data_IF_701081829056
#
_entry.id   IF_701081829056
#
_cell.length_a   1.000
_cell.length_b   1.000
_cell.length_c   1.000
_cell.angle_alpha   90.00
_cell.angle_beta   90.00
_cell.angle_gamma   90.00
#
_symmetry.space_group_name_H-M   'P 1'
#
loop_
_entity.id
_entity.type
_entity.pdbx_description
1 polymer ?
#
# COMPACT_ATOMS: atom_id res chain seq x y z
N UNK A 1 4.36 9.74 15.09
CA UNK A 1 4.21 9.53 14.09
C UNK A 1 5.01 8.67 13.14
N UNK A 2 5.07 7.59 12.65
CA UNK A 2 5.68 6.62 12.20
C UNK A 2 5.86 6.83 10.79
N UNK A 3 7.31 6.65 10.03
CA UNK A 3 7.65 7.04 8.83
C UNK A 3 8.40 5.90 8.16
N UNK A 4 7.67 5.72 6.47
CA UNK A 4 8.38 4.69 6.46
C UNK A 4 9.00 4.82 5.03
N UNK A 5 9.46 4.07 4.11
CA UNK A 5 9.87 3.97 2.87
C UNK A 5 9.28 2.95 2.34
N UNK A 6 8.94 3.29 0.59
CA UNK A 6 8.40 2.07 0.34
C UNK A 6 9.51 1.93 -1.55
N UNK A 7 9.75 0.92 -1.55
CA UNK A 7 10.66 0.20 -3.08
C UNK A 7 9.88 -0.33 -3.87
N UNK A 8 9.54 0.06 -4.96
CA UNK A 8 8.55 -0.53 -6.35
C UNK A 8 9.15 -0.78 -7.40
N UNK A 9 10.53 -0.79 -7.50
CA UNK A 9 11.09 -1.56 -9.04
C UNK A 9 10.49 -1.21 -10.55
N UNK A 10 10.19 -0.03 -10.85
CA UNK A 10 9.81 0.34 -11.75
C UNK A 10 10.95 0.78 -12.60
N UNK A 11 10.79 0.07 -13.86
CA UNK A 11 11.27 -0.34 -15.09
C UNK A 11 10.37 0.59 -16.50
N UNK A 12 9.91 1.79 -16.87
CA UNK A 12 9.13 2.38 -17.69
C UNK A 12 9.77 2.30 -19.16
N UNK A 13 9.04 1.36 -20.10
CA UNK A 13 9.13 1.15 -21.40
C UNK A 13 10.95 0.03 -21.30
N UNK A 14 11.10 0.02 -19.98
CA UNK A 14 11.90 -1.36 -19.89
C UNK A 14 13.70 -1.00 -20.69
N UNK A 15 13.42 0.24 -20.09
CA UNK A 15 14.65 1.20 -20.32
C UNK A 15 16.23 0.83 -19.86
N UNK A 16 16.17 0.22 -18.67
CA UNK A 16 17.32 -0.33 -18.24
C UNK A 16 17.01 -1.26 -18.25
N UNK A 17 18.92 -2.41 -17.73
CA UNK A 17 18.61 -3.66 -17.32
C UNK A 17 17.25 -3.96 -16.24
N UNK A 18 16.77 -5.12 -15.79
CA UNK A 18 15.77 -5.05 -14.28
C UNK A 18 16.93 -5.67 -13.38
N UNK A 19 18.19 -5.84 -13.62
CA UNK A 19 19.01 -6.59 -12.32
C UNK A 19 19.14 -4.94 -12.09
N UNK A 20 19.82 -4.19 -12.98
CA UNK A 20 20.39 -2.71 -12.85
C UNK A 20 19.26 -1.68 -11.60
N UNK A 21 18.03 -2.33 -12.03
CA UNK A 21 16.85 -1.12 -11.34
C UNK A 21 16.97 -1.47 -9.86
N UNK A 22 16.70 -3.52 -9.97
CA UNK A 22 16.72 -4.19 -8.56
C UNK A 22 18.07 -3.19 -7.57
N UNK A 23 19.01 -3.24 -8.06
CA UNK A 23 20.51 -2.97 -7.29
C UNK A 23 20.01 -1.58 -6.97
N UNK A 24 19.92 -0.43 -7.70
CA UNK A 24 19.51 0.94 -7.39
C UNK A 24 18.06 0.40 -6.19
N UNK A 25 17.48 0.24 -6.46
CA UNK A 25 16.24 0.00 -5.47
C UNK A 25 16.70 -0.13 -4.18
N UNK A 26 17.50 -1.86 -4.30
CA UNK A 26 17.66 -1.92 -2.91
C UNK A 26 18.98 -1.19 -2.04
N UNK A 27 19.73 -0.35 -2.64
CA UNK A 27 20.62 0.42 -2.54
C UNK A 27 19.92 1.66 -1.52
N UNK A 28 18.91 2.37 -2.39
CA UNK A 28 17.83 3.14 -1.29
C UNK A 28 17.49 2.40 -0.05
N UNK A 29 16.87 1.23 -0.72
CA UNK A 29 15.95 0.52 0.77
C UNK A 29 16.81 -0.12 1.86
N UNK A 30 18.59 -0.26 1.52
CA UNK A 30 19.40 -0.29 2.55
C UNK A 30 19.53 1.04 3.24
N UNK A 31 19.20 2.29 3.13
CA UNK A 31 19.32 3.46 3.55
C UNK A 31 18.11 3.65 4.50
N UNK A 32 17.11 3.03 4.33
CA UNK A 32 16.22 3.07 5.32
C UNK A 32 16.13 3.06 6.91
N UNK A 33 16.99 2.04 7.18
CA UNK A 33 17.55 1.50 8.59
C UNK A 33 18.44 2.95 9.16
N UNK A 34 19.87 2.97 7.99
CA UNK A 34 20.49 3.88 8.64
C UNK A 34 20.11 5.53 8.77
N UNK A 35 19.13 6.27 8.09
CA UNK A 35 18.40 7.20 7.82
C UNK A 35 17.60 7.30 9.16
N UNK A 36 17.22 6.64 9.92
CA UNK A 36 15.92 6.05 10.55
C UNK A 36 14.86 6.23 10.39
N UNK A 37 14.59 5.94 9.24
CA UNK A 37 13.10 5.72 8.99
C UNK A 37 12.23 4.68 10.12
N UNK A 38 11.07 3.89 10.32
CA UNK A 38 10.50 3.11 11.30
C UNK A 38 9.96 1.98 10.26
N UNK A 39 9.96 1.92 9.20
CA UNK A 39 9.58 0.73 8.12
C UNK A 39 10.14 0.87 6.91
N UNK A 40 9.98 -0.21 6.00
CA UNK A 40 10.69 -0.51 4.65
C UNK A 40 9.29 -1.17 4.30
N UNK A 41 8.97 -0.96 2.88
CA UNK A 41 7.71 -1.88 2.19
C UNK A 41 7.60 -2.15 0.90
N UNK A 42 6.89 -2.45 0.50
CA UNK A 42 6.92 -2.95 -1.66
C UNK A 42 5.53 -3.66 -1.70
N UNK A 43 5.21 -3.64 -3.28
CA UNK A 43 4.04 -4.01 -3.53
C UNK A 43 4.36 -5.37 -4.14
N UNK A 44 2.95 -5.86 -4.88
CA UNK A 44 2.93 -6.83 -5.78
C UNK A 44 2.17 -6.41 -6.61
N UNK A 45 2.92 -6.91 -7.90
CA UNK A 45 2.70 -6.87 -9.37
C UNK A 45 3.24 -7.35 -10.53
N UNK A 46 2.49 -7.68 -11.43
CA UNK A 46 3.22 -8.89 -11.97
C UNK A 46 2.83 -8.64 -14.02
N UNK A 47 4.00 -8.98 -14.40
CA UNK A 47 3.95 -9.36 -15.95
C UNK A 47 4.25 -8.19 -16.39
N UNK A 48 4.40 -6.86 -15.98
CA UNK A 48 4.99 -5.91 -16.77
C UNK A 48 5.76 -4.87 -16.01
N UNK A 49 5.97 -4.00 -16.64
CA UNK A 49 7.17 -2.65 -16.14
C UNK A 49 6.73 -1.74 -15.53
N UNK A 50 5.53 -2.01 -14.96
CA UNK A 50 5.13 -0.87 -13.74
C UNK A 50 5.46 -1.11 -12.83
N UNK A 51 5.82 -2.19 -11.79
CA UNK A 51 6.51 -2.78 -10.77
C UNK A 51 6.62 -4.05 -10.94
N UNK A 52 8.30 -4.35 -11.05
CA UNK A 52 8.96 -5.45 -11.18
C UNK A 52 9.06 -6.44 -9.65
N UNK A 53 7.97 -6.30 -8.39
CA UNK A 53 8.38 -6.96 -7.66
C UNK A 53 6.96 -8.01 -7.53
N UNK A 54 7.56 -8.95 -8.10
CA UNK A 54 6.32 -10.45 -8.46
C UNK A 54 6.07 -10.95 -7.21
N UNK A 55 6.47 -10.92 -5.77
CA UNK A 55 6.74 -11.51 -4.07
C UNK A 55 6.95 -10.18 -3.32
N UNK A 56 6.03 -9.95 -2.54
CA UNK A 56 6.08 -8.56 -1.66
C UNK A 56 6.99 -9.70 -0.57
N UNK A 57 6.55 -10.90 -0.28
CA UNK A 57 7.16 -11.45 0.90
C UNK A 57 8.40 -12.17 0.65
N UNK A 58 8.84 -12.06 -0.26
CA UNK A 58 9.79 -12.56 -0.32
C UNK A 58 11.15 -11.08 -0.24
N UNK A 59 10.79 -9.78 -1.05
CA UNK A 59 11.98 -8.94 -1.07
C UNK A 59 11.58 -8.65 0.79
N UNK A 60 10.20 -8.65 1.32
CA UNK A 60 10.69 -8.26 2.84
C UNK A 60 11.20 -9.42 3.79
N UNK A 61 11.38 -10.59 3.19
CA UNK A 61 12.58 -11.54 3.86
C UNK A 61 13.64 -11.35 3.55
N UNK A 62 13.96 -10.78 2.19
CA UNK A 62 15.50 -10.37 2.22
C UNK A 62 16.10 -8.85 3.01
N UNK A 63 15.00 -8.38 2.96
CA UNK A 63 14.90 -6.90 4.14
C UNK A 63 15.20 -7.27 5.34
N UNK A 64 14.49 -8.47 5.82
CA UNK A 64 14.42 -8.90 7.22
C UNK A 64 16.33 -9.72 7.65
N UNK A 65 16.82 -10.09 6.68
CA UNK A 65 18.00 -10.24 6.87
C UNK A 65 18.95 -8.99 6.55
N UNK A 66 19.04 -7.92 5.98
CA UNK A 66 19.55 -6.67 5.91
C UNK A 66 19.57 -5.69 7.08
N UNK A 67 18.55 -6.00 7.67
CA UNK A 67 17.48 -4.86 8.64
C UNK A 67 17.81 -5.28 10.29
N UNK A 68 17.51 -4.58 11.27
CA UNK A 68 17.34 -5.39 12.70
C UNK A 68 16.34 -4.67 13.86
N UNK A 69 15.81 -3.34 13.33
CA UNK A 69 14.79 -2.30 13.79
C UNK A 69 13.66 -2.04 13.27
N UNK A 70 13.66 -2.09 11.60
CA UNK A 70 12.82 -1.36 10.60
C UNK A 70 11.91 -2.48 10.70
N UNK A 71 10.62 -2.39 11.03
CA UNK A 71 9.06 -2.73 10.44
C UNK A 71 8.91 -3.14 8.40
N UNK A 72 8.76 -3.90 8.59
CA UNK A 72 8.66 -4.66 7.51
C UNK A 72 6.79 -4.77 6.82
N UNK A 73 6.93 -3.66 5.80
CA UNK A 73 5.15 -4.13 5.22
C UNK A 73 4.78 -4.20 4.02
N UNK A 74 4.16 -5.37 3.70
CA UNK A 74 3.59 -5.46 2.57
C UNK A 74 2.40 -3.96 2.01
N UNK A 75 2.21 -3.80 0.69
CA UNK A 75 1.20 -3.34 0.27
C UNK A 75 1.21 -3.36 -1.23
N UNK A 76 0.40 -4.44 -1.13
CA UNK A 76 0.06 -5.66 -0.40
C UNK A 76 0.25 -6.83 -0.72
N UNK A 77 0.16 -8.30 -0.01
CA UNK A 77 -0.18 -9.04 -0.55
C UNK A 77 -1.48 -9.34 -1.28
N UNK A 78 -1.67 -9.88 -2.67
CA UNK A 78 -2.70 -9.99 -3.33
C UNK A 78 -3.50 -11.34 -3.03
N UNK A 79 -3.98 -11.82 -2.29
CA UNK A 79 -4.47 -12.90 -1.89
C UNK A 79 -4.91 -13.64 -2.94
N UNK A 80 -5.92 -13.18 -4.10
CA UNK A 80 -6.92 -13.86 -4.77
C UNK A 80 -5.73 -14.76 -6.02
N UNK A 81 -4.48 -14.03 -5.79
CA UNK A 81 -3.76 -14.99 -7.04
C UNK A 81 -2.66 -15.97 -6.22
N UNK A 82 -2.81 -16.19 -4.79
CA UNK A 82 -2.47 -16.99 -3.96
C UNK A 82 -2.78 -18.24 -3.89
N UNK A 83 -2.20 -19.33 -3.45
CA UNK A 83 -2.75 -20.22 -1.97
C UNK A 83 -2.74 -19.78 -1.20
N UNK A 84 -3.70 -19.57 -0.20
CA UNK A 84 -3.79 -18.84 1.19
C UNK A 84 -3.25 -19.77 2.18
N UNK A 85 -2.91 -20.85 2.45
CA UNK A 85 -2.27 -21.37 3.10
C UNK A 85 -0.91 -21.26 2.74
N UNK A 86 -0.60 -21.44 1.89
CA UNK A 86 0.88 -20.93 1.27
C UNK A 86 1.27 -19.80 2.06
N UNK A 87 0.78 -18.40 2.12
CA UNK A 87 0.64 -16.99 2.22
C UNK A 87 0.94 -17.04 3.83
N UNK A 88 -0.07 -17.84 4.28
CA UNK A 88 -0.05 -18.26 6.11
C UNK A 88 1.32 -18.63 6.59
N UNK A 89 1.84 -19.42 5.77
CA UNK A 89 3.27 -20.32 6.33
C UNK A 89 4.35 -19.11 6.10
N UNK A 90 4.29 -18.39 4.85
CA UNK A 90 5.38 -17.27 4.37
C UNK A 90 5.18 -16.12 5.50
N UNK A 91 4.01 -15.90 5.81
CA UNK A 91 4.26 -14.63 6.42
C UNK A 91 4.36 -15.05 7.98
N UNK A 92 3.82 -15.96 8.41
CA UNK A 92 4.86 -16.93 9.78
C UNK A 92 6.03 -16.95 9.71
N UNK A 93 6.76 -17.82 8.72
CA UNK A 93 8.29 -17.86 8.20
C UNK A 93 8.69 -16.09 8.58
N UNK A 94 8.16 -15.36 7.34
CA UNK A 94 8.65 -13.93 7.98
C UNK A 94 8.76 -13.35 9.22
N UNK A 95 7.74 -13.60 9.81
CA UNK A 95 7.55 -13.22 11.29
C UNK A 95 8.49 -13.47 12.15
N UNK A 96 8.52 -14.83 12.08
CA UNK A 96 9.70 -15.38 13.15
C UNK A 96 11.08 -15.34 12.34
N UNK A 97 11.66 -14.82 11.50
CA UNK A 97 12.89 -14.23 10.65
C UNK A 97 13.24 -13.24 11.16
N UNK A 98 12.12 -12.25 11.27
CA UNK A 98 12.39 -10.30 11.72
C UNK A 98 12.00 -10.72 13.14
N UNK A 99 11.67 -11.85 13.90
CA UNK A 99 11.54 -11.31 15.30
C UNK A 99 10.01 -10.52 15.29
N UNK A 100 9.12 -11.17 14.59
CA UNK A 100 8.34 -10.05 15.14
C UNK A 100 7.99 -8.71 14.15
N UNK A 101 9.05 -8.48 13.40
CA UNK A 101 8.46 -7.09 12.84
C UNK A 101 7.43 -6.87 11.30
N UNK A 102 6.91 -7.89 10.75
CA UNK A 102 6.17 -7.89 9.95
C UNK A 102 4.87 -7.24 10.22
N UNK A 103 4.65 -6.04 9.20
CA UNK A 103 3.32 -5.63 9.03
C UNK A 103 2.58 -6.43 7.83
N UNK A 104 1.14 -6.51 8.19
CA UNK A 104 0.66 -7.20 6.94
C UNK A 104 -0.55 -6.74 6.44
N UNK A 105 -0.12 -6.38 5.13
CA UNK A 105 -1.10 -5.98 4.28
C UNK A 105 -1.39 -6.55 3.01
N UNK A 106 -2.85 -6.57 2.70
CA UNK A 106 -3.81 -7.73 2.45
C UNK A 106 -4.46 -6.84 1.13
N UNK A 107 -4.72 -7.29 -0.28
CA UNK A 107 -5.08 -6.85 -1.33
C UNK A 107 -5.97 -8.16 -2.16
N UNK A 108 -7.31 -7.31 -2.73
CA UNK A 108 -7.87 -7.71 -4.27
C UNK A 108 -7.31 -8.27 -5.68
N UNK A 109 -6.50 -7.33 -5.48
CA UNK A 109 -6.16 -6.39 -7.04
C UNK A 109 -7.24 -5.81 -7.96
N UNK A 110 -6.31 -5.36 -9.24
CA UNK A 110 -7.41 -4.74 -9.77
C UNK A 110 -6.50 -4.68 -11.24
N UNK A 111 -5.27 -5.44 -11.74
CA UNK A 111 -4.56 -5.45 -12.91
C UNK A 111 -5.39 -6.31 -13.68
N UNK A 112 -6.64 -6.25 -14.65
CA UNK A 112 -6.97 -7.22 -15.34
C UNK A 112 -5.51 -8.36 -15.82
N UNK A 113 -4.52 -7.68 -16.79
CA UNK A 113 -3.37 -8.09 -17.18
C UNK A 113 -2.77 -9.43 -15.92
N UNK A 114 -2.59 -8.95 -14.73
CA UNK A 114 -2.40 -9.52 -13.80
C UNK A 114 -3.61 -11.02 -13.45
N UNK A 115 -4.70 -10.78 -13.37
CA UNK A 115 -5.63 -11.91 -13.40
C UNK A 115 -5.54 -12.94 -14.56
N UNK A 116 -6.00 -12.14 -15.35
CA UNK A 116 -5.37 -13.15 -17.33
C UNK A 116 -4.11 -13.98 -17.01
N UNK A 117 -3.13 -12.96 -16.61
CA UNK A 117 -1.88 -14.21 -16.67
C UNK A 117 -1.98 -15.32 -15.53
N UNK A 118 -2.67 -15.25 -13.78
CA UNK A 118 -2.70 -16.35 -13.35
C UNK A 118 -3.74 -17.11 -13.60
N UNK A 119 -4.78 -16.64 -14.61
CA UNK A 119 -5.76 -17.55 -14.83
C UNK A 119 -7.12 -17.30 -13.54
N UNK A 120 -7.06 -16.50 -13.12
CA UNK A 120 -7.90 -16.04 -12.16
C UNK A 120 -9.17 -15.05 -12.56
N UNK A 121 -10.60 -15.62 -12.40
CA UNK A 121 -11.57 -15.04 -12.51
C UNK A 121 -11.53 -13.41 -12.05
N UNK A 122 -11.44 -12.51 -12.33
CA UNK A 122 -11.47 -11.22 -12.36
C UNK A 122 -12.23 -10.53 -11.57
N UNK A 123 -13.95 -11.05 -11.72
CA UNK A 123 -15.32 -11.03 -10.90
C UNK A 123 -15.28 -12.03 -10.29
N UNK A 124 -14.81 -13.03 -9.32
CA UNK A 124 -14.54 -13.63 -8.62
C UNK A 124 -13.94 -12.91 -7.15
N UNK A 125 -12.93 -12.11 -8.28
CA UNK A 125 -11.84 -11.53 -6.85
C UNK A 125 -11.87 -11.27 -5.19
N UNK A 126 -13.32 -10.63 -5.28
CA UNK A 126 -14.00 -9.95 -4.34
C UNK A 126 -14.36 -11.25 -3.28
N UNK A 127 -15.19 -12.18 -3.41
CA UNK A 127 -15.43 -13.74 -2.71
C UNK A 127 -14.06 -14.11 -2.31
N UNK A 128 -13.06 -14.51 -3.50
CA UNK A 128 -12.13 -15.28 -2.95
C UNK A 128 -11.05 -14.26 -1.87
N UNK A 129 -11.16 -13.06 -2.00
CA UNK A 129 -10.34 -12.25 -0.80
C UNK A 129 -10.90 -12.65 0.30
N UNK A 130 -12.14 -12.41 0.13
CA UNK A 130 -12.92 -12.61 1.69
C UNK A 130 -12.87 -13.64 2.53
N UNK A 131 -13.24 -14.89 1.43
CA UNK A 131 -12.80 -16.37 2.09
C UNK A 131 -11.20 -16.63 2.68
N UNK A 132 -10.20 -16.25 1.37
CA UNK A 132 -8.89 -16.35 1.70
C UNK A 132 -8.42 -15.62 2.86
N UNK A 133 -8.88 -13.95 3.25
CA UNK A 133 -8.27 -13.78 4.39
C UNK A 133 -8.94 -13.67 5.42
N UNK A 134 -10.97 -14.92 5.41
CA UNK A 134 -10.93 -15.18 7.00
C UNK A 134 -9.94 -15.86 7.26
N UNK A 135 -10.17 -17.27 6.18
CA UNK A 135 -9.44 -18.45 6.57
C UNK A 135 -7.49 -18.22 7.08
N UNK A 136 -6.57 -17.18 6.50
CA UNK A 136 -5.40 -16.78 6.91
C UNK A 136 -5.52 -15.97 8.05
N UNK A 137 -6.42 -15.02 8.39
CA UNK A 137 -6.52 -14.29 9.51
C UNK A 137 -6.77 -15.24 10.63
N UNK A 138 -8.04 -16.08 10.81
CA UNK A 138 -7.92 -16.93 11.75
C UNK A 138 -7.28 -17.84 11.94
N UNK A 139 -6.05 -18.65 10.67
CA UNK A 139 -5.20 -19.51 10.89
C UNK A 139 -3.98 -18.43 11.70
N UNK A 140 -3.89 -17.61 11.37
CA UNK A 140 -2.28 -16.74 11.91
C UNK A 140 -2.79 -16.22 13.88
N UNK A 141 -4.28 -16.91 14.23
CA UNK A 141 -4.53 -16.41 15.52
C UNK A 141 -4.25 -18.09 16.25
N UNK A 142 -4.85 -18.77 15.56
CA UNK A 142 -5.28 -20.47 15.85
C UNK A 142 -3.99 -21.05 16.03
N UNK A 143 -2.77 -20.78 14.60
CA UNK A 143 -1.72 -21.83 14.67
C UNK A 143 -2.01 -22.70 13.32
N UNK A 144 -3.11 -22.50 12.98
CA UNK A 144 -3.75 -23.61 12.00
C UNK A 144 -4.83 -23.15 11.19
N UNK A 145 -4.80 -23.57 9.88
CA UNK A 145 -5.86 -23.11 8.97
C UNK A 145 -6.76 -24.13 8.88
N UNK A 146 -8.12 -23.86 8.44
CA UNK A 146 -9.18 -25.25 8.11
C UNK A 146 -10.64 -24.06 7.59
N UNK A 147 -10.76 -24.20 6.51
CA UNK A 147 -11.94 -23.36 6.30
C UNK A 147 -12.41 -24.67 5.10
N UNK A 148 -14.09 -24.40 4.80
CA UNK A 148 -15.28 -24.81 4.24
C UNK A 148 -16.07 -23.75 3.56
N UNK A 149 -15.50 -23.37 2.35
CA UNK A 149 -16.17 -22.12 1.59
C UNK A 149 -16.63 -22.41 0.08
N UNK A 150 -16.98 -21.56 -0.90
CA UNK A 150 -17.27 -21.61 -2.14
C UNK A 150 -16.13 -21.44 -2.82
N UNK A 151 -14.87 -21.24 -2.60
CA UNK A 151 -13.59 -20.86 -2.96
C UNK A 151 -12.52 -21.40 -2.65
N UNK A 152 -12.78 -21.92 -1.07
CA UNK A 152 -11.75 -22.21 -0.80
C UNK A 152 -12.07 -23.64 0.32
N UNK A 153 -11.95 -25.01 0.03
CA UNK A 153 -11.73 -25.68 0.72
C UNK A 153 -10.39 -26.33 1.74
N UNK A 154 -10.15 -25.74 2.63
CA UNK A 154 -8.45 -25.70 3.47
C UNK A 154 -9.14 -27.12 4.49
N UNK A 155 -8.87 -28.50 4.66
CA UNK A 155 -8.97 -29.69 5.36
C UNK A 155 -7.83 -29.16 6.39
N UNK A 156 -8.39 -29.35 7.92
CA UNK A 156 -7.12 -28.19 8.85
C UNK A 156 -5.91 -28.91 8.90
N UNK A 157 -4.72 -27.66 8.97
CA UNK A 157 -2.96 -28.39 8.66
C UNK A 157 -2.91 -27.10 9.37
N UNK A 158 -1.57 -27.26 10.12
CA UNK A 158 -0.97 -26.37 10.93
C UNK A 158 0.20 -25.62 10.23
N UNK A 159 -0.06 -24.27 10.72
CA UNK A 159 1.18 -23.42 10.00
C UNK A 159 2.08 -23.70 10.99
N UNK A 160 3.56 -23.86 9.52
CA UNK A 160 4.53 -24.30 10.63
C UNK A 160 5.45 -23.35 9.63
N UNK A 161 7.06 -22.73 10.17
CA UNK A 161 6.73 -22.38 11.77
C UNK A 161 5.57 -21.90 12.46
N UNK A 162 5.04 -22.11 13.52
CA UNK A 162 3.91 -21.30 13.93
C UNK A 162 3.99 -19.67 13.92
N UNK A 163 3.22 -19.17 14.12
CA UNK A 163 3.23 -17.48 13.86
C UNK A 163 4.28 -17.07 15.14
N UNK A 164 5.12 -15.76 15.31
CA UNK A 164 5.90 -15.45 15.97
C UNK A 164 5.19 -14.80 17.41
N UNK A 165 3.84 -13.66 17.06
CA UNK A 165 2.66 -13.23 18.00
C UNK A 165 2.06 -13.02 16.87
N UNK A 166 0.69 -12.59 17.63
CA UNK A 166 -0.82 -12.07 16.84
C UNK A 166 -0.32 -11.29 15.79
N UNK A 167 -0.89 -11.32 15.00
CA UNK A 167 -1.24 -10.33 13.84
C UNK A 167 -2.60 -9.30 14.19
N UNK A 168 -3.41 -9.10 14.90
CA UNK A 168 -4.39 -8.14 15.12
C UNK A 168 -3.68 -7.00 15.85
N UNK A 169 -4.27 -5.92 15.10
CA UNK A 169 -3.76 -4.33 15.38
C UNK A 169 -2.16 -4.12 14.21
N UNK A 170 -1.84 -5.33 13.45
CA UNK A 170 -0.85 -5.20 13.19
C UNK A 170 -1.43 -5.76 11.20
N UNK A 171 -2.50 -5.71 10.86
CA UNK A 171 -2.94 -6.35 9.57
C UNK A 171 -3.70 -5.29 8.99
N UNK A 172 -3.20 -5.09 7.66
CA UNK A 172 -4.24 -3.74 7.16
C UNK A 172 -4.79 -4.38 5.63
N UNK A 173 -5.54 -3.80 5.29
CA UNK A 173 -5.96 -3.78 3.46
C UNK A 173 -6.18 -2.54 2.97
N UNK A 174 -6.04 -2.58 1.42
CA UNK A 174 -6.05 -1.48 0.81
C UNK A 174 -7.35 -1.40 0.46
N UNK A 175 -8.26 -0.42 0.74
CA UNK A 175 -9.69 -0.57 0.75
C UNK A 175 -9.98 0.93 0.03
N UNK A 176 -10.57 1.31 -1.35
CA UNK A 176 -10.79 2.35 -1.82
C UNK A 176 -12.47 3.03 -2.24
N UNK A 177 -13.76 2.05 -1.94
CA UNK A 177 -14.84 2.11 -1.63
C UNK A 177 -15.31 1.49 -0.90
N UNK A 178 -16.54 1.89 -0.54
CA UNK A 178 -17.19 1.90 0.77
C UNK A 178 -17.98 0.64 0.95
N UNK A 179 -17.94 -0.09 0.08
CA UNK A 179 -18.23 -1.42 0.11
C UNK A 179 -16.87 -2.14 0.65
N UNK A 180 -15.90 -1.61 0.05
CA UNK A 180 -14.56 -2.44 0.73
C UNK A 180 -14.52 -2.12 2.12
N UNK A 181 -14.45 -1.25 2.78
CA UNK A 181 -14.68 -0.36 3.91
C UNK A 181 -15.36 -1.15 4.98
N UNK A 182 -16.38 -1.88 4.58
CA UNK A 182 -17.26 -2.61 5.15
C UNK A 182 -16.71 -3.63 5.55
N UNK A 183 -15.99 -4.57 4.37
CA UNK A 183 -15.57 -6.28 4.52
C UNK A 183 -14.58 -5.83 5.30
N UNK A 184 -13.75 -4.95 4.97
CA UNK A 184 -12.20 -4.93 6.07
C UNK A 184 -12.56 -4.42 7.81
N UNK A 185 -14.31 -3.68 8.06
CA UNK A 185 -14.20 -3.77 9.58
C UNK A 185 -14.88 -5.32 9.86
N UNK A 186 -15.50 -5.81 8.71
CA UNK A 186 -15.69 -7.56 9.29
C UNK A 186 -14.60 -7.98 9.50
N UNK A 187 -13.46 -7.71 8.76
CA UNK A 187 -12.24 -8.66 8.87
C UNK A 187 -11.72 -8.59 10.41
N UNK A 188 -11.93 -7.32 10.88
CA UNK A 188 -11.54 -6.78 11.72
C UNK A 188 -9.62 -6.50 11.83
N UNK A 189 -9.34 -6.18 10.49
CA UNK A 189 -8.33 -5.09 9.74
C UNK A 189 -8.04 -3.76 9.85
N UNK A 190 -7.19 -2.99 9.65
CA UNK A 190 -7.17 -1.32 9.40
C UNK A 190 -6.99 -1.11 7.96
N UNK A 191 -6.65 -0.07 7.55
CA UNK A 191 -6.68 0.61 6.29
C UNK A 191 -5.36 0.78 5.76
N UNK A 192 -5.16 0.89 4.78
CA UNK A 192 -3.96 1.33 3.84
C UNK A 192 -4.90 2.31 2.48
N UNK A 193 -4.18 3.39 2.83
CA UNK A 193 -4.75 4.74 1.98
C UNK A 193 -3.83 5.00 1.01
N UNK A 194 -4.07 4.44 -0.26
CA UNK A 194 -3.82 5.18 -1.44
C UNK A 194 -4.19 6.29 -1.98
N UNK A 195 -3.76 7.53 -2.08
CA UNK A 195 -4.63 8.64 -2.38
C UNK A 195 -5.41 8.59 -4.18
N UNK A 196 -5.88 8.67 -4.03
CA UNK A 196 -6.41 8.24 -5.46
C UNK A 196 -7.75 9.27 -5.84
N UNK A 197 -8.20 9.92 -4.15
CA UNK A 197 -9.88 10.62 -4.51
C UNK A 197 -9.80 11.86 -3.47
N UNK A 198 -10.32 12.86 -3.35
CA UNK A 198 -10.22 13.57 -2.27
C UNK A 198 -9.91 13.72 -1.16
N UNK A 199 -9.19 14.28 -0.25
CA UNK A 199 -9.06 13.32 0.96
C UNK A 199 -10.09 13.72 1.94
N UNK A 200 -10.94 15.12 1.39
CA UNK A 200 -12.87 14.69 2.02
C UNK A 200 -13.76 14.05 1.77
N UNK A 201 -13.72 12.77 1.12
CA UNK A 201 -14.50 11.87 0.48
C UNK A 201 -13.16 10.83 1.34
N UNK A 202 -12.11 10.57 1.71
CA UNK A 202 -11.54 9.44 2.26
C UNK A 202 -11.96 9.63 3.73
N UNK A 203 -11.52 10.78 3.89
CA UNK A 203 -12.25 10.87 5.75
C UNK A 203 -13.45 10.80 5.96
N UNK A 204 -14.32 11.15 5.09
CA UNK A 204 -15.59 10.68 5.38
C UNK A 204 -15.92 9.22 5.50
N UNK A 205 -15.56 8.08 4.60
CA UNK A 205 -15.63 7.08 4.56
C UNK A 205 -15.20 6.17 5.28
N UNK A 206 -13.81 6.78 5.97
CA UNK A 206 -13.09 6.26 7.28
C UNK A 206 -13.76 6.58 8.60
N UNK A 207 -14.52 7.50 8.22
CA UNK A 207 -15.71 7.88 9.73
C UNK A 207 -16.66 6.78 9.89
N UNK A 208 -17.43 6.56 8.56
CA UNK A 208 -18.00 5.38 8.44
C UNK A 208 -17.63 4.16 8.94
N UNK A 209 -16.11 3.83 8.57
CA UNK A 209 -15.95 2.60 8.59
C UNK A 209 -15.04 2.40 10.00
N UNK A 210 -14.57 3.64 10.82
CA UNK A 210 -14.49 3.38 12.33
C UNK A 210 -16.08 3.10 13.03
N UNK A 211 -17.18 3.88 12.47
CA UNK A 211 -18.19 3.44 12.90
C UNK A 211 -18.97 2.04 13.25
N UNK A 212 -18.28 1.84 12.05
CA UNK A 212 -19.06 -0.10 11.86
C UNK A 212 -17.92 -0.81 12.49
N UNK A 213 -16.75 -0.78 12.45
CA UNK A 213 -15.47 -1.05 13.07
C UNK A 213 -15.44 -1.51 14.72
N UNK A 214 -15.90 -0.20 15.40
CA UNK A 214 -16.12 -0.40 16.74
C UNK A 214 -17.71 -0.59 16.87
N UNK A 215 -18.33 -1.22 16.18
CA UNK A 215 -19.85 -1.73 16.32
C UNK A 215 -19.42 -3.36 16.16
N UNK A 216 -19.12 -3.56 15.40
CA UNK A 216 -18.75 -5.24 15.25
C UNK A 216 -17.63 -6.17 15.94
N UNK A 217 -15.83 -4.77 16.32
CA UNK A 217 -15.63 -5.54 17.12
C UNK A 217 -15.23 -5.60 18.56
N UNK A 218 -16.05 -4.32 18.74
CA UNK A 218 -16.23 -3.71 20.48
C UNK A 218 -14.95 -2.72 20.74
N UNK A 219 -13.87 -2.57 19.85
CA UNK A 219 -12.69 -1.98 20.11
C UNK A 219 -12.23 -0.85 18.88
N UNK A 220 -11.58 -0.01 19.21
CA UNK A 220 -10.99 0.84 17.89
C UNK A 220 -10.62 0.14 16.87
N UNK A 221 -10.40 1.03 15.88
CA UNK A 221 -9.51 0.09 14.70
C UNK A 221 -8.48 0.54 14.85
N UNK A 222 -7.21 -0.01 14.33
CA UNK A 222 -5.71 0.10 14.33
C UNK A 222 -5.84 1.71 13.71
N UNK A 223 -5.02 2.70 14.02
CA UNK A 223 -4.84 3.99 13.11
C UNK A 223 -4.73 3.53 11.53
N UNK A 224 -5.04 4.70 10.63
CA UNK A 224 -4.80 4.09 9.17
C UNK A 224 -3.45 4.00 8.98
N UNK A 225 -3.11 3.46 7.73
CA UNK A 225 -1.44 3.59 7.53
C UNK A 225 -1.62 4.59 5.63
N UNK A 226 -1.32 5.81 5.71
CA UNK A 226 -1.13 6.61 3.96
C UNK A 226 0.28 6.42 3.45
N UNK A 227 0.01 5.61 2.00
CA UNK A 227 1.39 6.24 1.51
C UNK A 227 1.27 7.27 0.43
N UNK A 228 2.42 7.82 -0.25
CA UNK A 228 2.02 8.47 -0.82
C UNK A 228 3.49 8.91 -1.76
N UNK A 229 3.78 9.14 -2.95
CA UNK A 229 4.74 9.83 -4.07
C UNK A 229 5.40 11.01 -3.50
N UNK A 230 6.25 10.98 -3.26
CA UNK A 230 7.21 11.89 -2.55
C UNK A 230 8.50 12.59 -3.20
N UNK A 231 8.37 13.63 -3.30
CA UNK A 231 9.17 14.38 -3.91
C UNK A 231 9.95 15.89 -3.27
N UNK A 232 10.84 16.12 -2.35
CA UNK A 232 11.26 16.78 -2.05
C UNK A 232 12.39 17.48 -2.37
N UNK A 233 12.29 18.41 -2.18
CA UNK A 233 13.52 19.58 -3.20
C UNK A 233 13.64 20.82 -2.32
N UNK A 234 14.34 22.08 -2.17
CA UNK A 234 14.70 23.44 -1.28
C UNK A 234 14.02 23.98 -1.86
N UNK A 235 13.89 23.95 -3.49
CA UNK A 235 13.84 24.85 -4.37
C UNK A 235 11.88 24.58 -5.36
N UNK A 236 11.31 25.42 -4.01
CA UNK A 236 10.09 25.17 -4.97
C UNK A 236 9.55 25.39 -6.54
N UNK A 237 9.94 25.93 -7.53
CA UNK A 237 9.69 25.76 -8.50
C UNK A 237 10.49 24.36 -9.27
N UNK A 238 11.93 23.88 -9.09
CA UNK A 238 12.33 22.52 -9.00
C UNK A 238 11.44 21.61 -8.55
N UNK A 239 11.05 21.75 -7.67
CA UNK A 239 9.59 20.62 -6.93
C UNK A 239 8.65 20.35 -7.58
N UNK A 240 8.04 21.78 -7.96
CA UNK A 240 7.10 21.55 -9.14
C UNK A 240 7.26 20.99 -10.12
N UNK A 241 8.42 20.99 -10.79
CA UNK A 241 8.59 20.56 -12.07
C UNK A 241 8.98 19.10 -12.43
N UNK A 242 9.72 18.75 -11.20
CA UNK A 242 9.80 17.54 -11.21
C UNK A 242 8.57 16.41 -10.37
N UNK A 243 8.30 16.77 -9.27
CA UNK A 243 6.68 16.40 -9.14
C UNK A 243 5.93 15.73 -10.61
N UNK A 244 5.50 17.04 -11.39
CA UNK A 244 4.84 16.54 -12.28
C UNK A 244 5.46 15.53 -13.08
N UNK A 245 7.06 15.96 -13.17
CA UNK A 245 7.75 15.05 -14.53
C UNK A 245 7.59 13.59 -13.73
N UNK A 246 7.85 13.40 -12.18
CA UNK A 246 7.96 11.97 -11.98
C UNK A 246 6.88 11.56 -11.50
N UNK A 247 6.10 11.91 -10.43
CA UNK A 247 4.50 11.73 -10.20
C UNK A 247 3.95 11.36 -11.26
N UNK A 248 3.58 12.25 -11.79
CA UNK A 248 2.94 12.70 -13.36
C UNK A 248 3.03 11.00 -14.09
N UNK A 249 4.39 11.08 -14.47
CA UNK A 249 5.03 9.87 -15.09
C UNK A 249 4.52 8.56 -14.94
N UNK A 250 5.16 8.49 -13.07
CA UNK A 250 4.29 7.28 -12.53
C UNK A 250 2.87 6.93 -12.98
N UNK A 251 2.29 8.01 -12.55
CA UNK A 251 0.33 7.77 -13.57
C UNK A 251 0.21 7.49 -14.22
N UNK A 252 1.23 7.59 -15.37
CA UNK A 252 0.69 7.48 -16.46
C UNK A 252 0.94 5.93 -16.63
N UNK A 253 1.95 5.13 -16.00
CA UNK A 253 2.18 3.82 -15.76
C UNK A 253 1.08 2.91 -15.16
N UNK A 254 0.27 3.63 -14.08
CA UNK A 254 -1.19 3.19 -13.33
C UNK A 254 -2.08 3.37 -14.60
N UNK A 255 -2.33 4.03 -15.28
CA UNK A 255 -3.10 3.93 -16.41
C UNK A 255 -2.68 3.18 -17.50
N UNK A 256 -1.93 3.18 -18.02
CA UNK A 256 -1.46 1.88 -18.89
C UNK A 256 -1.77 0.70 -18.45
N UNK A 257 -1.42 0.32 -16.76
CA UNK A 257 -1.21 -1.11 -16.58
C UNK A 257 -2.76 -1.78 -16.34
N UNK A 258 -3.63 -0.59 -15.60
CA UNK A 258 -4.75 -0.68 -15.04
C UNK A 258 -5.93 -0.72 -16.06
N UNK A 259 -5.54 0.45 -17.03
CA UNK A 259 -6.48 0.32 -18.01
C UNK A 259 -7.86 0.56 -17.88
N UNK A 260 -7.79 1.96 -16.99
CA UNK A 260 -8.46 2.76 -15.99
C UNK A 260 -9.94 3.22 -17.31
N UNK A 261 -9.06 3.50 -18.61
CA UNK A 261 -10.22 3.98 -19.43
C UNK A 261 -10.97 2.81 -20.32
N UNK A 262 -10.51 1.47 -19.86
CA UNK A 262 -11.35 0.56 -20.64
C UNK A 262 -12.73 -0.15 -20.43
N UNK A 263 -13.48 -0.35 -21.13
CA UNK A 263 -15.31 -0.82 -20.76
C UNK A 263 -15.23 -2.26 -19.81
N UNK A 264 -13.95 -2.75 -19.98
CA UNK A 264 -13.93 -3.76 -18.78
C UNK A 264 -14.16 -3.55 -17.20
N UNK A 265 -13.65 -2.06 -17.01
CA UNK A 265 -13.87 -1.39 -15.76
C UNK A 265 -15.20 -1.30 -15.37
N UNK A 266 -15.99 -1.33 -16.02
CA UNK A 266 -17.41 -0.82 -16.11
C UNK A 266 -18.28 -2.21 -15.89
N UNK A 267 -17.56 -2.95 -16.44
CA UNK A 267 -18.55 -4.83 -16.98
C UNK A 267 -18.02 -5.65 -16.09
N UNK A 268 -17.26 -5.40 -15.41
CA UNK A 268 -16.79 -6.68 -14.45
C UNK A 268 -16.87 -5.99 -12.91
N UNK A 269 -17.63 -7.40 -12.14
CA UNK A 269 -18.24 -7.33 -10.95
C UNK A 269 -17.97 -7.25 -9.92
N UNK A 270 -17.92 -6.04 -9.36
CA UNK A 270 -16.32 -5.35 -8.01
C UNK A 270 -15.79 -4.27 -8.60
N UNK A 271 -16.02 -3.55 -9.63
CA UNK A 271 -15.39 -2.99 -10.27
C UNK A 271 -15.62 -1.85 -10.57
N UNK A 272 -17.28 -1.62 -10.40
CA UNK A 272 -18.00 -0.75 -10.86
C UNK A 272 -17.39 0.85 -10.03
N UNK A 273 -17.15 0.63 -8.98
CA UNK A 273 -16.74 2.09 -8.25
C UNK A 273 -14.96 2.77 -9.17
N UNK A 274 -14.57 2.01 -9.97
CA UNK A 274 -13.88 2.33 -11.02
C UNK A 274 -14.10 2.84 -12.60
N UNK A 275 -15.67 2.70 -12.52
CA UNK A 275 -15.99 3.32 -13.71
C UNK A 275 -16.15 4.90 -13.49
N UNK A 276 -16.02 5.33 -12.22
CA UNK A 276 -16.17 6.95 -12.45
C UNK A 276 -14.80 7.46 -12.71
N UNK A 277 -13.41 6.38 -12.56
CA UNK A 277 -11.95 6.93 -12.93
C UNK A 277 -12.65 7.38 -14.47
N UNK A 278 -12.89 5.63 -15.21
CA UNK A 278 -12.85 5.95 -16.46
C UNK A 278 -13.86 7.37 -17.11
N UNK A 279 -15.03 7.76 -16.72
CA UNK A 279 -15.40 8.68 -16.77
C UNK A 279 -14.62 9.54 -16.65
N UNK A 280 -14.06 10.18 -15.85
CA UNK A 280 -13.24 11.31 -15.93
C UNK A 280 -12.44 11.37 -16.65
N UNK A 281 -11.25 10.21 -16.90
CA UNK A 281 -10.36 10.26 -18.05
C UNK A 281 -11.24 11.08 -19.36
N UNK A 282 -12.57 10.43 -19.50
CA UNK A 282 -12.94 10.43 -20.66
C UNK A 282 -13.45 11.88 -20.87
N UNK A 283 -14.19 12.62 -19.79
CA UNK A 283 -14.50 13.71 -19.92
C UNK A 283 -13.28 14.97 -19.84
N UNK A 284 -12.24 14.39 -18.74
CA UNK A 284 -11.34 15.59 -18.64
C UNK A 284 -10.17 15.57 -19.42
N UNK A 285 -9.64 13.87 -19.54
CA UNK A 285 -8.32 13.99 -20.49
C UNK A 285 -7.54 13.38 -19.37
N UNK A 286 -6.42 13.08 -19.86
CA UNK A 286 -5.47 12.09 -19.14
C UNK A 286 -4.96 13.28 -18.09
N UNK A 287 -4.26 14.32 -19.26
CA UNK A 287 -3.58 15.47 -17.89
C UNK A 287 -3.99 15.96 -17.06
N UNK A 288 -5.57 16.23 -17.08
CA UNK A 288 -6.07 16.70 -16.05
C UNK A 288 -6.33 16.10 -14.93
N UNK A 289 -6.16 14.80 -15.47
CA UNK A 289 -6.69 13.38 -14.33
C UNK A 289 -5.41 13.21 -13.71
N UNK A 290 -3.88 13.25 -14.47
CA UNK A 290 -3.02 13.34 -13.74
C UNK A 290 -1.88 14.25 -13.10
N UNK A 291 -2.73 15.92 -13.55
CA UNK A 291 -2.40 16.82 -12.34
C UNK A 291 -3.08 16.74 -11.03
N UNK A 292 -4.82 16.16 -11.06
CA UNK A 292 -5.00 15.93 -9.88
C UNK A 292 -4.74 14.78 -9.10
N UNK A 293 -4.09 13.78 -9.81
CA UNK A 293 -2.98 12.98 -9.23
C UNK A 293 -2.12 13.67 -8.28
N UNK A 294 -1.10 14.13 -9.42
CA UNK A 294 -0.14 14.85 -8.73
C UNK A 294 -0.47 15.94 -7.44
N UNK A 295 -1.30 16.78 -7.37
CA UNK A 295 -2.14 17.49 -6.35
C UNK A 295 -2.07 16.49 -4.75
N UNK A 296 -2.48 15.62 -5.54
CA UNK A 296 -2.80 14.67 -3.91
C UNK A 296 -1.76 13.86 -3.35
N UNK A 297 0.00 14.35 -4.09
CA UNK A 297 1.09 13.54 -3.37
C UNK A 297 1.92 14.43 -2.20
N UNK A 298 2.57 13.79 -1.98
CA UNK A 298 3.80 14.38 -0.71
C UNK A 298 4.70 15.12 -1.82
N UNK A 299 4.61 16.64 -2.03
CA UNK A 299 5.87 16.88 -3.02
C UNK A 299 6.19 18.84 -2.67
N UNK A 300 6.80 19.15 -2.64
CA UNK A 300 7.29 20.65 -2.73
C UNK A 300 8.48 20.87 -1.60
N UNK A 301 9.02 21.97 -0.95
CA UNK A 301 9.78 22.11 -0.25
C UNK A 301 9.51 21.33 1.42
N UNK A 302 11.02 20.79 2.44
CA UNK A 302 10.48 20.39 3.49
C UNK A 302 9.31 20.78 3.83
N UNK A 303 8.89 22.30 4.42
CA UNK A 303 7.99 22.57 5.14
C UNK A 303 6.57 22.53 4.36
N UNK A 304 6.70 22.14 2.91
CA UNK A 304 5.44 22.25 2.53
C UNK A 304 5.05 20.51 2.14
N UNK A 305 6.28 19.66 2.20
CA UNK A 305 6.21 18.29 2.20
C UNK A 305 5.68 18.36 3.66
N UNK A 306 6.05 18.77 4.90
CA UNK A 306 5.74 18.61 6.04
C UNK A 306 4.16 18.88 6.57
N UNK A 307 3.96 20.00 6.32
CA UNK A 307 2.86 20.81 6.29
C UNK A 307 1.60 19.68 5.14
N UNK A 308 1.78 18.99 4.19
CA UNK A 308 1.04 18.13 3.09
C UNK A 308 0.55 17.07 3.96
N UNK A 309 1.68 16.25 4.87
CA UNK A 309 1.68 14.79 5.47
C UNK A 309 0.72 15.21 6.82
N UNK A 310 0.83 16.98 7.99
CA UNK A 310 0.23 16.98 8.98
C UNK A 310 -1.48 17.11 8.39
N UNK A 311 -1.72 17.72 7.10
CA UNK A 311 -2.76 17.49 6.62
C UNK A 311 -3.79 16.44 6.62
N UNK A 312 -3.04 15.81 5.76
CA UNK A 312 -3.38 14.58 5.86
C UNK A 312 -3.86 14.13 7.18
N UNK A 313 -3.19 13.74 8.23
CA UNK A 313 -3.00 13.37 9.23
C UNK A 313 -4.23 14.10 9.85
N UNK A 314 -4.69 15.61 10.19
CA UNK A 314 -5.61 15.89 10.60
C UNK A 314 -6.77 15.51 9.95
N UNK A 315 -7.05 15.24 8.49
CA UNK A 315 -7.78 14.91 7.87
C UNK A 315 -8.51 13.33 8.43
N UNK A 316 -7.70 12.43 8.21
CA UNK A 316 -7.52 10.64 8.34
C UNK A 316 -7.30 10.07 9.24
N UNK A 317 -6.56 10.88 10.24
CA UNK A 317 -5.90 10.03 11.94
C UNK A 317 -5.13 9.31 11.72
N UNK A 318 -4.44 9.40 10.36
CA UNK A 318 -3.07 8.15 10.43
C UNK A 318 -1.96 8.70 11.17
N UNK A 319 -0.93 7.77 11.38
CA UNK A 319 -0.22 7.49 12.80
C UNK A 319 1.31 6.77 12.06
N UNK A 320 1.08 6.86 10.47
CA UNK A 320 2.25 5.97 9.71
C UNK A 320 2.08 6.47 8.29
N UNK A 321 2.92 7.34 7.91
CA UNK A 321 3.61 7.69 6.64
C UNK A 321 4.31 6.70 5.57
N UNK A 322 4.02 6.31 4.63
CA UNK A 322 4.68 5.48 3.81
C UNK A 322 5.40 6.68 2.31
N UNK A 323 6.31 6.69 2.07
CA UNK A 323 6.68 7.33 1.26
C UNK A 323 7.40 6.69 0.47
N UNK A 324 7.12 7.07 -1.16
CA UNK A 324 7.47 6.34 -2.46
C UNK A 324 8.87 7.04 -2.90
N UNK A 325 10.06 7.25 -2.90
CA UNK A 325 10.68 8.34 -3.30
C UNK A 325 11.43 7.82 -4.63
N UNK A 326 11.55 6.37 -5.24
CA UNK A 326 11.96 5.68 -6.67
C UNK A 326 11.03 5.55 -7.51
N UNK A 327 11.10 6.12 -9.01
CA UNK A 327 9.65 5.83 -9.48
C UNK A 327 9.66 6.75 -10.81
N UNK A 328 8.79 5.92 -12.24
CA UNK A 328 8.90 6.44 -13.20
C UNK A 328 10.34 6.67 -13.44
N UNK A 329 11.31 5.81 -13.78
CA UNK A 329 12.21 5.85 -13.77
C UNK A 329 13.34 7.36 -13.58
N UNK A 330 13.41 7.89 -12.66
CA UNK A 330 13.66 8.80 -11.77
C UNK A 330 15.82 8.03 -11.48
N UNK A 331 16.48 8.87 -12.32
CA UNK A 331 17.50 8.49 -12.00
C UNK A 331 18.07 8.32 -10.59
N UNK A 332 18.90 7.10 -10.10
CA UNK A 332 18.98 6.75 -8.86
C UNK A 332 19.56 7.88 -7.86
N UNK A 333 20.51 8.85 -8.90
CA UNK A 333 20.75 9.93 -7.50
C UNK A 333 20.25 10.91 -7.48
N UNK A 334 19.20 11.12 -8.27
CA UNK A 334 18.24 11.77 -7.80
C UNK A 334 17.15 11.52 -6.48
N UNK A 335 17.09 9.68 -6.59
CA UNK A 335 15.94 9.43 -5.91
C UNK A 335 16.62 9.27 -4.56
N UNK A 336 17.82 9.22 -4.34
CA UNK A 336 18.82 8.86 -3.21
C UNK A 336 18.99 10.58 -2.69
N UNK A 337 19.01 11.65 -3.46
CA UNK A 337 18.73 12.96 -2.80
C UNK A 337 17.76 13.52 -2.50
N UNK A 338 16.75 13.30 -2.93
CA UNK A 338 15.08 13.31 -2.45
C UNK A 338 15.04 12.75 -1.38
N UNK A 339 15.46 11.13 -1.32
CA UNK A 339 14.99 10.00 0.21
C UNK A 339 15.77 11.25 1.34
N UNK A 340 17.31 11.06 0.98
CA UNK A 340 17.57 11.99 2.49
C UNK A 340 17.33 13.56 2.68
N UNK A 341 17.59 14.25 1.86
CA UNK A 341 16.27 15.54 2.16
C UNK A 341 15.57 15.12 3.01
N UNK A 342 14.43 14.71 2.44
CA UNK A 342 12.75 13.96 3.34
C UNK A 342 13.44 13.64 4.83
N UNK A 343 14.24 12.67 5.01
CA UNK A 343 14.85 12.21 5.97
C UNK A 343 15.42 12.92 6.67
N UNK A 344 16.23 14.11 6.57
CA UNK A 344 17.03 14.87 7.50
C UNK A 344 16.24 16.15 7.89
N UNK A 345 14.92 16.35 6.72
CA UNK A 345 14.75 17.74 7.14
C UNK A 345 13.27 17.47 7.30
N UNK A 346 12.06 16.20 6.92
CA UNK A 346 11.01 16.56 7.49
C UNK A 346 10.51 14.99 8.69
N UNK A 347 11.46 13.94 8.40
CA UNK A 347 10.42 13.02 8.78
C UNK A 347 11.09 13.18 10.47
N UNK A 348 12.11 13.77 11.09
CA UNK A 348 12.60 14.33 12.14
C UNK A 348 11.20 15.03 13.25
N UNK A 349 11.00 15.71 12.04
CA UNK A 349 9.54 16.51 12.87
C UNK A 349 8.28 15.29 13.09
N UNK A 350 7.98 15.18 11.89
CA UNK A 350 7.10 13.88 11.74
C UNK A 350 7.15 13.00 13.26
N UNK A 351 8.20 12.40 13.49
CA UNK A 351 8.34 11.35 13.99
C UNK A 351 8.27 11.80 16.00
N UNK A 352 8.74 13.45 15.88
CA UNK A 352 8.15 13.80 17.30
C UNK A 352 6.77 14.04 17.56
N UNK A 353 6.27 14.12 16.44
CA UNK A 353 4.30 14.27 16.41
C UNK A 353 3.82 13.14 18.11
N UNK A 354 3.11 13.32 18.69
CA UNK A 354 2.13 12.59 19.47
C UNK A 354 1.53 11.78 18.65
N UNK A 355 1.06 10.25 18.67
CA UNK A 355 0.04 9.66 18.35
C UNK A 355 -1.05 10.49 18.34
N UNK A 356 -1.61 10.28 16.88
CA UNK A 356 -2.80 10.80 16.32
C UNK A 356 -3.95 10.42 17.62
N UNK A 357 -4.53 11.60 17.90
CA UNK A 357 -6.03 11.58 18.67
C UNK A 357 -7.20 10.95 17.73
N UNK A 358 -7.51 9.62 18.35
CA UNK A 358 -8.54 9.31 17.88
C UNK A 358 -10.07 9.83 17.23
N UNK A 359 -9.84 9.81 16.01
CA UNK A 359 -10.60 10.90 15.09
C UNK A 359 -11.92 10.91 16.17
N UNK A 360 -12.32 12.47 16.75
CA UNK A 360 -13.31 12.71 16.88
C UNK A 360 -14.93 12.82 15.79
N UNK A 361 -15.75 12.06 16.00
CA UNK A 361 -16.83 12.31 14.91
C UNK A 361 -17.25 13.71 15.36
N UNK A 362 -17.54 14.09 14.07
CA UNK A 362 -18.05 15.76 13.97
C UNK A 362 -19.27 15.73 14.06
N UNK A 363 -19.60 15.95 15.04
CA UNK A 363 -20.95 16.20 15.81
C UNK A 363 -21.88 15.04 16.29
N UNK A 364 -21.34 15.07 17.50
CA UNK A 364 -22.48 14.35 18.60
C UNK A 364 -22.83 15.58 19.53
#
# INVERSE_FOLDING_TARGET
MRVGMAAVFQNPGRARRDFDVYQDDLRLADLCEPLGFDSVWSVEHHFTDYTMCPDVLQFLTYMAGRTTRVALGSMVVVLPWHDPMRVAEEVSMLDNLSGGRMILGLGRGAGKVEFEGFRVPMGESRERFVEYAQMLLEGLEKGYCEFDGEFLNQPRADIRPAPFKSFRGRTYAAAVSPESMKIMAELGVGILIIPQKPWKEVAKELSEYHALYRQINGVEPPPPISAGWTFCDPDPERARERARRWIGGYFRSVLDHYRFGDEHMKTTKGYEYYAKMNDKIHTYGDEKVIDFFVDLQVWGTPEQCYEKILDVRRRVGNDHFVGVFSYAGMPPAEAERNLRLFATEVMPALQRLDPAPVAAVPGA
#
